data_IF_635394987307
#
_entry.id   IF_635394987307
#
_cell.length_a   1.000
_cell.length_b   1.000
_cell.length_c   1.000
_cell.angle_alpha   90.00
_cell.angle_beta   90.00
_cell.angle_gamma   90.00
#
_symmetry.space_group_name_H-M   'P 1'
#
loop_
_entity.id
_entity.type
_entity.pdbx_description
1 polymer ?
#
# COMPACT_ATOMS: atom_id res chain seq x y z
N UNK A 1 -13.49 -4.99 68.62
CA UNK A 1 -13.17 -6.17 66.88
C UNK A 1 -14.25 -5.80 65.80
N UNK A 2 -15.41 -4.98 65.99
CA UNK A 2 -15.99 -4.37 65.08
C UNK A 2 -15.28 -2.85 63.76
N UNK A 3 -14.59 -2.72 64.03
CA UNK A 3 -14.42 -1.36 63.49
C UNK A 3 -12.91 -1.69 62.48
N UNK A 4 -12.68 -2.79 62.47
CA UNK A 4 -11.15 -3.04 62.20
C UNK A 4 -12.15 -4.13 60.77
N UNK A 5 -13.25 -4.80 61.17
CA UNK A 5 -13.99 -5.86 60.10
C UNK A 5 -15.22 -4.40 59.43
N UNK A 6 -15.31 -3.06 59.68
CA UNK A 6 -16.17 -2.21 58.62
C UNK A 6 -15.05 -1.80 57.93
N UNK A 7 -13.81 -1.52 58.39
CA UNK A 7 -12.52 -0.48 57.10
C UNK A 7 -12.58 -1.47 55.85
N UNK A 8 -12.37 -2.85 56.42
CA UNK A 8 -11.70 -4.37 55.17
C UNK A 8 -12.97 -4.46 54.57
N UNK A 9 -14.51 -4.05 55.21
CA UNK A 9 -15.77 -3.73 54.04
C UNK A 9 -15.75 -2.35 52.88
N UNK A 10 -15.27 -1.32 53.78
CA UNK A 10 -15.31 -0.56 52.94
C UNK A 10 -14.38 -0.14 52.14
N UNK A 11 -13.05 -0.56 52.47
CA UNK A 11 -11.79 -0.75 51.42
C UNK A 11 -11.99 -2.01 50.22
N UNK A 12 -12.72 -3.11 50.33
CA UNK A 12 -12.93 -3.89 49.24
C UNK A 12 -14.21 -3.51 48.51
N UNK A 13 -14.91 -2.27 48.76
CA UNK A 13 -16.42 -1.72 47.73
C UNK A 13 -15.68 -1.00 47.47
N UNK A 14 -15.04 0.28 47.74
CA UNK A 14 -14.53 1.48 47.22
C UNK A 14 -13.26 1.60 46.86
N UNK A 15 -12.60 0.17 46.44
CA UNK A 15 -11.13 0.04 45.95
C UNK A 15 -11.72 -0.50 44.54
N UNK A 16 -12.58 -1.31 44.28
CA UNK A 16 -12.78 -1.54 42.86
C UNK A 16 -13.58 -0.72 42.11
N UNK A 17 -14.05 0.54 42.53
CA UNK A 17 -15.17 1.57 42.40
C UNK A 17 -13.84 2.45 41.58
N UNK A 18 -12.56 2.67 42.43
CA UNK A 18 -11.42 3.65 41.90
C UNK A 18 -11.26 3.14 41.10
N UNK A 19 -10.50 1.66 41.11
CA UNK A 19 -10.05 1.35 39.74
C UNK A 19 -10.88 1.50 38.64
N UNK A 20 -12.58 1.24 38.59
CA UNK A 20 -13.39 1.60 37.34
C UNK A 20 -12.89 3.31 36.81
N UNK A 21 -13.31 4.23 37.89
CA UNK A 21 -12.91 5.82 37.72
C UNK A 21 -11.75 5.76 37.11
N UNK A 22 -10.35 5.33 37.68
CA UNK A 22 -9.30 5.52 37.09
C UNK A 22 -9.02 5.42 35.58
N UNK A 23 -9.60 4.12 35.37
CA UNK A 23 -9.57 3.23 34.13
C UNK A 23 -10.79 3.76 33.03
N UNK A 24 -11.79 4.52 33.06
CA UNK A 24 -12.97 5.47 32.97
C UNK A 24 -12.06 6.83 32.61
N UNK A 25 -11.31 7.38 33.24
CA UNK A 25 -10.98 8.93 33.10
C UNK A 25 -9.57 8.61 32.07
N UNK A 26 -8.51 7.65 32.57
CA UNK A 26 -7.97 7.49 31.62
C UNK A 26 -8.35 6.81 29.90
N UNK A 27 -9.42 6.10 29.74
CA UNK A 27 -9.73 6.04 28.62
C UNK A 27 -10.81 7.04 27.86
N UNK A 28 -11.53 8.06 28.42
CA UNK A 28 -11.82 9.57 28.47
C UNK A 28 -10.80 10.22 27.66
N UNK A 29 -9.39 10.19 28.59
CA UNK A 29 -8.23 11.14 28.47
C UNK A 29 -8.22 10.53 26.74
N UNK A 30 -7.42 9.60 26.76
CA UNK A 30 -7.12 8.92 25.45
C UNK A 30 -8.19 8.90 24.27
N UNK A 31 -9.86 9.17 24.80
CA UNK A 31 -10.38 9.22 23.40
C UNK A 31 -10.10 10.86 23.10
N UNK A 32 -10.34 11.72 23.97
CA UNK A 32 -10.22 13.39 23.91
C UNK A 32 -8.92 13.70 22.75
N UNK A 33 -8.00 13.06 23.55
CA UNK A 33 -6.51 13.00 22.62
C UNK A 33 -6.79 13.00 21.21
N UNK A 34 -7.02 11.70 21.22
CA UNK A 34 -7.04 10.93 19.64
C UNK A 34 -7.86 11.67 18.63
N UNK A 35 -9.26 12.21 19.76
CA UNK A 35 -10.07 12.85 18.57
C UNK A 35 -9.40 14.36 18.08
N UNK A 36 -8.91 14.93 19.08
CA UNK A 36 -7.68 15.97 19.13
C UNK A 36 -6.89 15.35 18.09
N UNK A 37 -6.08 15.49 17.88
CA UNK A 37 -5.30 14.62 17.13
C UNK A 37 -5.46 14.57 15.46
N UNK A 38 -6.55 13.48 15.68
CA UNK A 38 -7.36 13.71 14.11
C UNK A 38 -7.61 14.74 12.98
N UNK A 39 -8.13 15.55 13.85
CA UNK A 39 -9.03 16.90 13.63
C UNK A 39 -7.69 18.07 13.14
N UNK A 40 -6.75 18.15 14.22
CA UNK A 40 -5.50 19.11 13.92
C UNK A 40 -4.99 18.64 12.77
N UNK A 41 -4.04 20.17 12.44
CA UNK A 41 -3.23 20.06 11.03
C UNK A 41 -2.42 19.51 11.87
N UNK A 42 -1.21 18.81 10.47
CA UNK A 42 -0.12 18.00 10.82
C UNK A 42 0.69 18.27 11.94
N UNK A 43 1.52 19.51 12.00
CA UNK A 43 2.09 19.58 12.98
C UNK A 43 1.68 19.87 14.20
N UNK A 44 0.22 20.50 14.39
CA UNK A 44 -0.25 20.38 16.15
C UNK A 44 -0.78 19.05 16.28
N UNK A 45 -0.89 18.44 15.23
CA UNK A 45 -1.47 16.93 15.61
C UNK A 45 -0.04 16.15 15.89
N UNK A 46 0.74 16.32 15.62
CA UNK A 46 2.45 15.68 15.72
C UNK A 46 2.74 16.34 17.62
N UNK A 47 2.55 17.38 17.43
CA UNK A 47 2.89 18.35 18.70
C UNK A 47 1.83 17.58 20.10
N UNK A 48 0.33 17.47 19.35
CA UNK A 48 -0.11 17.25 20.71
C UNK A 48 -0.04 15.75 21.09
N UNK A 49 0.20 15.01 19.64
CA UNK A 49 0.90 13.75 19.77
C UNK A 49 2.05 13.36 20.53
N UNK A 50 2.76 14.18 20.98
CA UNK A 50 3.92 14.41 21.50
C UNK A 50 5.20 14.11 20.62
N UNK A 51 5.26 13.57 19.35
CA UNK A 51 6.39 12.95 18.67
C UNK A 51 6.74 13.68 17.64
N UNK A 52 8.28 13.47 18.11
CA UNK A 52 9.61 14.04 17.05
C UNK A 52 10.33 13.43 16.07
N UNK A 53 10.16 12.26 16.24
CA UNK A 53 10.35 11.10 14.92
C UNK A 53 9.60 9.77 15.14
N UNK A 54 9.33 9.00 13.97
CA UNK A 54 8.82 7.99 13.35
C UNK A 54 9.31 7.10 12.23
N UNK A 55 9.41 5.86 13.05
CA UNK A 55 9.37 4.71 11.84
C UNK A 55 8.66 4.27 10.75
N UNK A 56 8.91 4.50 9.48
CA UNK A 56 7.88 3.58 8.47
C UNK A 56 9.00 2.73 7.87
N UNK A 57 8.37 1.63 7.95
CA UNK A 57 8.62 0.77 7.18
C UNK A 57 7.89 0.54 5.45
N UNK A 58 8.47 0.22 4.73
CA UNK A 58 8.16 -0.23 3.47
C UNK A 58 8.36 -1.81 2.70
N UNK A 59 7.47 -2.26 2.39
CA UNK A 59 7.93 -4.04 2.63
C UNK A 59 7.23 -4.08 1.36
N UNK A 60 8.27 -4.73 0.43
CA UNK A 60 7.28 -5.10 -1.02
C UNK A 60 8.24 -5.54 -2.04
N UNK A 61 7.86 -5.11 -3.22
CA UNK A 61 8.25 -5.73 -4.57
C UNK A 61 9.26 -4.70 -5.13
N UNK A 62 9.28 -4.17 -6.39
CA UNK A 62 10.16 -3.66 -7.09
C UNK A 62 9.14 -1.88 -6.93
N UNK A 63 8.29 -1.91 -6.83
CA UNK A 63 7.72 -0.57 -6.50
C UNK A 63 8.34 -0.02 -5.34
N UNK A 64 8.34 -0.78 -4.37
CA UNK A 64 9.03 -0.50 -3.15
C UNK A 64 10.81 -0.18 -3.31
N UNK A 65 11.16 -1.24 -4.04
CA UNK A 65 12.82 -0.97 -3.70
C UNK A 65 12.70 0.49 -4.86
N UNK A 66 11.61 0.74 -5.68
CA UNK A 66 11.98 2.32 -6.32
C UNK A 66 12.66 2.12 -8.02
N UNK A 67 12.73 1.27 -8.14
CA UNK A 67 12.84 0.60 -9.66
C UNK A 67 12.12 1.95 -10.61
N UNK A 68 12.42 2.12 -11.74
CA UNK A 68 12.00 2.95 -12.50
C UNK A 68 12.09 4.32 -11.82
N UNK A 69 12.65 5.37 -10.67
CA UNK A 69 12.91 6.24 -10.29
C UNK A 69 14.07 6.91 -11.21
N UNK A 70 13.74 8.27 -12.22
CA UNK A 70 14.90 8.99 -12.78
C UNK A 70 15.30 9.67 -12.20
N UNK A 71 15.03 9.87 -10.67
CA UNK A 71 15.00 11.43 -10.15
C UNK A 71 16.05 10.85 -8.80
N UNK A 72 16.05 9.94 -8.75
CA UNK A 72 16.93 9.17 -7.47
C UNK A 72 16.53 9.50 -5.95
N UNK A 73 15.18 9.56 -6.29
CA UNK A 73 14.62 10.39 -5.27
C UNK A 73 13.93 8.59 -4.29
N UNK A 74 14.27 7.28 -4.32
CA UNK A 74 14.34 6.31 -3.85
C UNK A 74 12.70 6.08 -3.98
N UNK A 75 11.86 6.45 -5.25
CA UNK A 75 10.67 5.74 -5.49
C UNK A 75 9.50 6.59 -4.70
N UNK A 76 8.52 6.31 -4.61
CA UNK A 76 7.22 6.67 -3.56
C UNK A 76 8.11 6.31 -1.68
N UNK A 77 8.79 5.46 -1.99
CA UNK A 77 9.16 5.09 -0.39
C UNK A 77 9.84 6.75 0.52
N UNK A 78 10.81 7.10 -0.47
CA UNK A 78 11.90 8.48 -0.10
C UNK A 78 10.58 9.54 -0.46
N UNK A 79 10.23 9.73 -0.95
CA UNK A 79 8.86 11.24 -0.98
C UNK A 79 8.20 11.14 0.14
N UNK A 80 7.28 10.20 -0.46
CA UNK A 80 6.60 9.98 1.24
C UNK A 80 7.38 9.84 2.78
N UNK A 81 8.50 9.27 2.52
CA UNK A 81 9.61 10.40 4.03
C UNK A 81 9.44 11.66 3.90
N UNK A 82 10.16 12.40 2.93
CA UNK A 82 9.84 13.93 3.06
C UNK A 82 8.96 14.63 3.24
N UNK A 83 8.23 14.37 2.38
CA UNK A 83 6.69 14.99 2.75
C UNK A 83 6.03 14.80 4.04
N UNK A 84 6.23 13.64 4.57
CA UNK A 84 5.53 13.48 6.18
C UNK A 84 6.80 14.57 6.71
N UNK A 85 8.09 14.25 7.06
CA UNK A 85 8.99 15.00 7.63
C UNK A 85 8.53 16.49 7.80
N UNK A 86 8.27 17.15 6.48
CA UNK A 86 8.13 18.43 6.06
C UNK A 86 7.24 19.34 6.56
N UNK A 87 5.58 18.33 6.34
CA UNK A 87 4.31 18.54 6.95
C UNK A 87 3.96 18.70 8.25
N UNK A 88 4.72 17.21 8.74
CA UNK A 88 4.32 16.93 10.65
C UNK A 88 5.52 17.86 10.82
N UNK A 89 6.43 18.03 10.53
CA UNK A 89 7.93 18.68 11.21
C UNK A 89 8.19 17.76 12.38
N UNK A 90 8.24 16.12 11.87
CA UNK A 90 8.99 15.31 12.59
C UNK A 90 9.99 14.70 11.89
N UNK A 91 10.91 13.74 12.42
CA UNK A 91 11.92 13.08 11.91
C UNK A 91 11.17 12.22 11.52
N UNK A 92 11.51 11.38 10.20
CA UNK A 92 11.41 9.91 9.41
C UNK A 92 12.22 9.06 8.93
N UNK A 93 12.60 8.22 9.90
CA UNK A 93 13.17 7.12 9.28
C UNK A 93 12.32 6.19 8.93
N UNK A 94 13.12 6.25 7.17
CA UNK A 94 12.27 4.99 5.87
C UNK A 94 13.35 4.34 6.31
N UNK A 95 12.21 2.98 6.39
CA UNK A 95 13.34 1.43 5.99
C UNK A 95 12.49 0.41 4.81
N UNK A 96 13.46 0.63 4.24
CA UNK A 96 13.02 0.12 2.51
C UNK A 96 13.21 -1.24 2.47
N UNK A 97 12.51 -2.18 2.56
CA UNK A 97 12.40 -3.87 2.14
C UNK A 97 12.10 -3.88 1.01
N UNK A 98 11.91 -3.47 -0.39
CA UNK A 98 11.82 -3.65 -1.44
C UNK A 98 12.59 -4.74 -2.29
N UNK A 99 12.21 -5.41 -2.50
CA UNK A 99 13.11 -6.64 -4.08
C UNK A 99 12.48 -7.04 -5.50
N UNK A 100 12.99 -6.35 -6.51
CA UNK A 100 12.56 -6.51 -7.32
C UNK A 100 11.95 -7.88 -8.07
N UNK A 101 10.69 -8.05 -8.33
CA UNK A 101 9.92 -9.32 -8.94
C UNK A 101 9.96 -10.56 -8.18
N UNK A 102 9.45 -10.09 -6.90
CA UNK A 102 8.90 -10.37 -5.06
C UNK A 102 7.85 -10.77 -5.60
N UNK A 103 7.20 -11.72 -5.36
CA UNK A 103 5.81 -12.27 -5.30
C UNK A 103 4.94 -12.29 -3.93
N UNK A 104 4.19 -12.31 -3.44
CA UNK A 104 3.22 -12.54 -2.32
C UNK A 104 4.33 -13.81 -1.24
N UNK A 105 4.40 -14.64 -1.97
CA UNK A 105 4.95 -15.48 -1.02
C UNK A 105 6.55 -15.39 -0.53
N UNK A 106 7.14 -14.72 -1.70
CA UNK A 106 8.92 -14.20 -1.35
C UNK A 106 8.74 -12.97 -0.53
N UNK A 107 7.83 -12.40 -0.33
CA UNK A 107 7.79 -11.65 0.84
C UNK A 107 7.63 -11.78 1.90
N UNK A 108 6.33 -12.51 2.00
CA UNK A 108 6.90 -13.34 3.15
C UNK A 108 7.50 -14.01 3.90
N UNK A 109 8.01 -15.23 2.78
CA UNK A 109 9.32 -15.52 3.03
C UNK A 109 10.50 -15.10 3.48
N UNK A 110 10.45 -13.84 3.33
CA UNK A 110 11.96 -12.64 3.47
C UNK A 110 11.50 -12.59 4.85
N UNK A 111 9.98 -11.84 5.27
CA UNK A 111 9.89 -11.37 6.54
C UNK A 111 9.84 -12.88 7.44
N UNK A 112 9.53 -13.66 7.10
CA UNK A 112 9.66 -14.61 8.30
C UNK A 112 11.35 -14.90 8.64
N UNK A 113 11.95 -14.92 8.07
CA UNK A 113 13.55 -14.96 7.41
C UNK A 113 14.75 -14.07 7.70
N UNK A 114 14.24 -13.01 7.68
CA UNK A 114 15.50 -11.99 8.02
C UNK A 114 15.06 -11.13 9.60
N UNK A 115 16.02 -11.32 10.00
CA UNK A 115 15.68 -10.51 11.51
C UNK A 115 15.77 -9.03 11.14
N UNK A 116 16.34 -8.49 10.25
CA UNK A 116 16.12 -7.14 10.56
C UNK A 116 15.07 -6.33 9.65
N UNK A 117 14.49 -7.12 9.15
CA UNK A 117 12.58 -6.55 8.47
C UNK A 117 12.03 -7.03 9.88
N UNK A 118 12.27 -8.65 10.51
CA UNK A 118 11.48 -8.22 11.44
C UNK A 118 11.51 -7.37 12.68
N UNK A 119 12.44 -6.97 12.88
CA UNK A 119 12.72 -5.84 14.02
C UNK A 119 12.21 -4.64 13.43
N UNK A 120 12.56 -4.04 12.21
CA UNK A 120 11.73 -3.24 11.50
C UNK A 120 10.85 -2.93 11.57
N UNK A 121 9.97 -3.66 11.11
CA UNK A 121 8.14 -4.21 11.14
C UNK A 121 7.91 -4.13 12.59
N UNK A 122 7.91 -4.66 13.47
CA UNK A 122 7.88 -4.94 14.91
C UNK A 122 8.09 -3.41 15.48
N UNK A 123 8.87 -2.37 15.08
CA UNK A 123 8.82 -1.44 15.61
C UNK A 123 8.49 0.24 14.83
N UNK A 124 7.83 -0.60 13.33
CA UNK A 124 7.55 0.33 12.43
C UNK A 124 5.98 1.36 13.18
N UNK A 125 6.04 2.85 13.41
CA UNK A 125 5.11 3.52 13.29
C UNK A 125 3.93 3.05 12.53
N UNK A 126 3.97 2.86 10.98
CA UNK A 126 3.39 2.75 9.84
C UNK A 126 4.32 1.81 8.89
N UNK A 127 3.19 0.84 8.03
CA UNK A 127 3.86 -0.52 7.52
C UNK A 127 3.18 -0.05 5.67
N UNK A 128 4.16 0.16 5.25
CA UNK A 128 3.49 0.72 3.27
C UNK A 128 3.68 -0.95 3.00
N UNK A 129 2.86 -1.54 2.15
CA UNK A 129 3.18 -2.52 1.22
C UNK A 129 2.72 -2.31 0.07
N UNK A 130 3.83 -3.12 -0.95
CA UNK A 130 3.56 -3.03 -2.13
C UNK A 130 3.37 -4.64 -2.86
N UNK A 131 2.13 -5.16 -3.28
CA UNK A 131 2.39 -6.56 -3.36
C UNK A 131 1.29 -7.05 -4.12
N UNK A 132 1.49 -8.34 -5.35
CA UNK A 132 0.25 -8.81 -5.79
C UNK A 132 0.58 -8.22 -7.54
N UNK A 133 1.13 -7.60 -8.03
CA UNK A 133 1.97 -7.10 -9.22
C UNK A 133 2.49 -8.41 -9.94
N UNK A 134 3.69 -8.52 -9.38
CA UNK A 134 4.30 -10.31 -9.41
C UNK A 134 3.45 -11.28 -9.51
N UNK A 135 2.24 -11.29 -8.14
CA UNK A 135 1.67 -12.54 -8.36
C UNK A 135 0.55 -12.56 -9.96
N UNK A 136 -0.06 -11.91 -10.26
CA UNK A 136 -0.55 -11.45 -11.43
C UNK A 136 0.03 -11.87 -12.43
N UNK A 137 1.44 -11.12 -12.72
CA UNK A 137 2.27 -11.14 -13.77
C UNK A 137 2.74 -13.02 -14.28
N UNK A 138 2.39 -13.08 -12.89
CA UNK A 138 2.77 -14.82 -13.25
C UNK A 138 1.57 -15.62 -13.80
N UNK A 139 0.64 -15.43 -13.12
CA UNK A 139 -0.85 -15.84 -13.67
C UNK A 139 -0.89 -15.71 -15.12
N UNK A 140 -0.46 -14.17 -15.80
CA UNK A 140 -0.35 -13.73 -17.30
C UNK A 140 0.44 -14.42 -18.02
N UNK A 141 1.09 -14.71 -17.79
CA UNK A 141 2.70 -15.46 -18.16
C UNK A 141 2.63 -16.90 -17.92
N UNK A 142 1.76 -17.89 -17.11
CA UNK A 142 1.32 -19.29 -17.32
C UNK A 142 0.37 -19.47 -18.24
N UNK A 143 -0.25 -18.14 -18.68
CA UNK A 143 -1.47 -18.23 -19.57
C UNK A 143 -1.48 -17.70 -20.77
N UNK A 144 -0.39 -17.71 -21.18
CA UNK A 144 -0.03 -16.41 -22.28
C UNK A 144 -0.37 -17.06 -23.36
N UNK A 145 -0.86 -18.41 -23.39
CA UNK A 145 -1.22 -19.05 -24.90
C UNK A 145 -3.01 -19.22 -24.85
N UNK A 146 -3.62 -18.57 -23.53
CA UNK A 146 -4.62 -18.17 -23.93
C UNK A 146 -5.00 -17.59 -25.75
N UNK A 147 -6.50 -18.72 -25.80
CA UNK A 147 -7.22 -18.43 -26.73
C UNK A 147 -8.00 -17.35 -27.19
N UNK A 148 -8.46 -16.76 -25.93
CA UNK A 148 -9.26 -15.19 -25.89
C UNK A 148 -8.80 -14.57 -24.99
N UNK A 149 -9.17 -13.06 -24.68
CA UNK A 149 -8.77 -12.35 -23.89
C UNK A 149 -9.72 -12.83 -22.39
N UNK A 150 -11.07 -13.07 -22.35
CA UNK A 150 -11.64 -13.52 -21.87
C UNK A 150 -11.29 -15.21 -21.37
N UNK A 151 -10.82 -16.37 -21.93
CA UNK A 151 -10.31 -17.14 -21.57
C UNK A 151 -8.95 -17.37 -20.23
N UNK A 152 -8.51 -15.93 -20.89
CA UNK A 152 -7.11 -15.53 -19.85
C UNK A 152 -7.84 -15.14 -18.34
N UNK A 153 -8.89 -14.08 -18.60
CA UNK A 153 -9.21 -13.49 -17.57
C UNK A 153 -9.64 -14.44 -16.58
N UNK A 154 -10.98 -15.60 -17.51
CA UNK A 154 -11.18 -16.78 -16.12
C UNK A 154 -10.29 -17.13 -15.14
N UNK A 155 -9.09 -17.33 -15.96
CA UNK A 155 -7.58 -18.39 -14.98
C UNK A 155 -7.29 -17.06 -14.44
N UNK A 156 -7.18 -15.98 -14.48
CA UNK A 156 -7.05 -14.83 -13.10
C UNK A 156 -8.17 -14.79 -12.50
N UNK A 157 -9.49 -15.40 -12.12
CA UNK A 157 -10.40 -15.08 -11.60
C UNK A 157 -10.30 -16.32 -10.92
N UNK A 158 -9.70 -17.40 -11.29
CA UNK A 158 -9.63 -19.00 -10.64
C UNK A 158 -8.51 -18.97 -9.61
N UNK A 159 -7.12 -18.39 -10.32
CA UNK A 159 -5.74 -17.90 -9.57
C UNK A 159 -6.11 -16.99 -8.42
N UNK A 160 -7.02 -15.85 -8.23
CA UNK A 160 -6.94 -14.70 -7.36
C UNK A 160 -6.99 -15.20 -6.20
N UNK A 161 -7.62 -16.46 -5.84
CA UNK A 161 -8.15 -17.16 -4.40
C UNK A 161 -6.64 -17.62 -4.10
N UNK A 162 -6.17 -18.39 -4.69
CA UNK A 162 -4.89 -18.65 -3.79
C UNK A 162 -3.82 -17.64 -3.20
N UNK A 163 -3.71 -16.28 -4.56
CA UNK A 163 -3.27 -15.08 -4.10
C UNK A 163 -3.93 -14.24 -2.93
N UNK A 164 -5.41 -14.03 -2.82
CA UNK A 164 -5.90 -13.82 -1.66
C UNK A 164 -5.38 -14.95 -0.09
N UNK A 165 -5.39 -16.16 -0.14
CA UNK A 165 -4.26 -16.74 0.61
C UNK A 165 -3.34 -16.46 1.20
N UNK A 166 -2.80 -16.39 0.36
CA UNK A 166 -1.22 -15.73 0.23
C UNK A 166 -0.98 -14.12 0.88
N UNK A 167 -1.60 -13.21 0.52
CA UNK A 167 -2.02 -12.15 1.20
C UNK A 167 -2.57 -11.91 2.77
N UNK A 168 -3.50 -12.58 2.92
CA UNK A 168 -3.90 -13.00 4.06
C UNK A 168 -2.83 -13.47 5.14
N UNK A 169 -2.09 -14.86 4.79
CA UNK A 169 -1.18 -15.36 5.43
C UNK A 169 0.09 -13.97 5.91
N UNK A 170 0.52 -13.42 5.02
CA UNK A 170 1.23 -12.32 4.99
C UNK A 170 0.60 -11.22 5.90
N UNK A 171 -0.56 -10.71 5.77
CA UNK A 171 -0.91 -9.60 7.05
C UNK A 171 -0.76 -10.38 8.29
N UNK A 172 -1.11 -11.60 8.17
CA UNK A 172 -1.05 -12.49 9.52
C UNK A 172 0.32 -12.43 10.29
N UNK A 173 1.29 -12.86 9.62
CA UNK A 173 2.66 -12.70 9.85
C UNK A 173 3.10 -11.45 10.07
N UNK A 174 2.89 -10.50 9.31
CA UNK A 174 3.19 -9.11 9.99
C UNK A 174 2.33 -8.64 11.14
N UNK A 175 1.15 -9.41 11.61
CA UNK A 175 0.16 -8.68 12.69
C UNK A 175 0.85 -9.80 14.16
N UNK A 176 1.73 -10.63 14.25
CA UNK A 176 2.21 -11.88 14.54
C UNK A 176 3.35 -10.61 15.49
N UNK A 177 4.05 -10.00 13.89
CA UNK A 177 5.28 -8.90 14.46
C UNK A 177 4.97 -7.68 15.43
N UNK A 178 4.04 -7.04 14.93
CA UNK A 178 3.33 -5.57 15.11
C UNK A 178 1.67 -5.51 14.78
N UNK A 179 1.17 -5.77 16.35
CA UNK A 179 -0.44 -5.68 16.13
C UNK A 179 -1.30 -5.25 16.34
N UNK A 180 -0.52 -3.26 15.80
CA UNK A 180 -1.11 -2.00 16.42
C UNK A 180 -0.58 -1.25 15.09
N UNK A 181 0.27 -1.24 14.27
CA UNK A 181 1.15 -0.63 13.31
C UNK A 181 0.13 -0.51 12.10
N UNK A 182 -0.46 0.94 11.77
CA UNK A 182 -1.34 1.02 10.51
C UNK A 182 -0.72 0.16 9.15
N UNK A 183 -1.59 -0.37 8.36
CA UNK A 183 -0.88 -1.23 7.06
C UNK A 183 -1.69 -0.40 6.01
N UNK A 184 -0.71 0.42 5.04
CA UNK A 184 -1.14 1.21 4.14
C UNK A 184 -0.74 -0.11 2.85
N UNK A 185 -1.83 -0.50 2.31
CA UNK A 185 -1.90 -1.60 1.04
C UNK A 185 -1.67 -0.85 -0.17
N UNK A 186 -0.76 -0.65 -1.07
CA UNK A 186 -1.11 0.02 -2.56
C UNK A 186 -2.12 -0.80 -3.41
N UNK A 187 -2.73 -0.60 -4.13
CA UNK A 187 -3.03 -0.90 -5.37
C UNK A 187 -2.49 -1.31 -6.49
N UNK A 188 -2.06 -2.49 -7.50
CA UNK A 188 -1.57 -2.43 -8.33
C UNK A 188 -2.50 -1.75 -9.86
N UNK A 189 -1.44 -1.40 -10.62
CA UNK A 189 -1.65 -0.64 -11.90
C UNK A 189 -1.49 -1.68 -13.08
N UNK A 190 -2.05 -1.18 -14.48
CA UNK A 190 -1.58 -2.05 -15.77
C UNK A 190 -0.71 -0.78 -16.57
N UNK A 191 0.41 -1.37 -16.14
CA UNK A 191 1.78 -0.12 -16.95
C UNK A 191 1.81 -0.55 -18.52
N UNK A 192 0.72 -1.22 -19.35
CA UNK A 192 0.67 -1.45 -20.47
C UNK A 192 -0.23 -0.98 -21.43
N UNK A 193 -0.94 -0.25 -20.64
CA UNK A 193 -2.44 0.49 -20.62
C UNK A 193 -2.38 1.28 -22.25
N UNK A 194 -1.48 2.43 -22.02
CA UNK A 194 -0.90 3.51 -22.75
C UNK A 194 0.05 3.06 -24.39
N UNK A 195 0.25 1.62 -23.94
CA UNK A 195 0.61 0.65 -25.67
C UNK A 195 -0.41 0.22 -26.18
N UNK A 196 -1.38 -0.31 -24.91
CA UNK A 196 -1.94 -1.31 -25.45
C UNK A 196 -3.76 -1.12 -24.75
N UNK A 197 -4.58 0.46 -25.33
CA UNK A 197 -5.03 0.63 -25.08
C UNK A 197 -7.07 -0.44 -24.90
N UNK A 198 -6.74 -1.07 -26.21
CA UNK A 198 -7.88 -1.77 -26.50
C UNK A 198 -8.00 -3.72 -25.62
N UNK A 199 -6.58 -3.38 -24.94
CA UNK A 199 -6.35 -4.44 -23.35
C UNK A 199 -7.46 -4.59 -22.63
N UNK A 200 -8.36 -4.32 -22.94
CA UNK A 200 -8.88 -4.07 -21.55
C UNK A 200 -9.15 -4.80 -20.01
N UNK A 201 -8.71 -6.12 -20.91
CA UNK A 201 -9.08 -7.38 -20.26
C UNK A 201 -7.78 -7.28 -18.82
N UNK A 202 -6.85 -6.91 -19.63
CA UNK A 202 -5.46 -6.85 -18.26
C UNK A 202 -5.94 -5.73 -17.37
N UNK A 203 -6.75 -4.33 -17.45
CA UNK A 203 -7.24 -3.67 -16.74
C UNK A 203 -8.36 -4.22 -15.42
N UNK A 204 -9.32 -5.39 -16.65
CA UNK A 204 -10.14 -6.14 -15.50
C UNK A 204 -9.21 -6.94 -14.23
N UNK A 205 -8.37 -7.70 -14.84
CA UNK A 205 -7.17 -8.43 -14.49
C UNK A 205 -6.37 -7.94 -12.90
N UNK A 206 -6.30 -6.72 -13.37
CA UNK A 206 -5.46 -5.80 -11.80
C UNK A 206 -6.47 -5.60 -11.15
N UNK A 207 -7.50 -4.64 -11.88
CA UNK A 207 -8.96 -4.45 -11.08
C UNK A 207 -9.44 -5.87 -9.85
N UNK A 208 -9.48 -7.20 -10.61
CA UNK A 208 -10.18 -8.21 -9.51
C UNK A 208 -8.38 -8.43 -8.49
N UNK A 209 -7.79 -8.42 -8.95
CA UNK A 209 -6.15 -8.48 -7.82
C UNK A 209 -6.65 -7.28 -6.85
N UNK A 210 -6.59 -6.31 -7.24
CA UNK A 210 -7.25 -4.43 -6.30
C UNK A 210 -8.18 -4.98 -5.51
N UNK A 211 -9.28 -5.72 -6.03
CA UNK A 211 -10.33 -6.11 -5.14
C UNK A 211 -9.79 -6.98 -3.92
N UNK A 212 -9.13 -7.82 -4.59
CA UNK A 212 -8.51 -8.93 -3.36
C UNK A 212 -7.36 -8.03 -2.32
N UNK A 213 -6.66 -6.93 -2.48
CA UNK A 213 -6.00 -6.24 -1.98
C UNK A 213 -7.23 -5.19 -0.70
N UNK A 214 -8.02 -4.95 -1.64
CA UNK A 214 -8.95 -4.13 -0.60
C UNK A 214 -9.92 -4.76 0.32
N UNK A 215 -10.39 -5.75 -0.13
CA UNK A 215 -11.02 -6.83 0.83
C UNK A 215 -9.83 -7.28 2.22
N UNK A 216 -8.83 -7.89 1.90
CA UNK A 216 -7.82 -8.53 2.72
C UNK A 216 -7.44 -7.01 3.93
N UNK A 217 -7.79 -5.91 3.38
CA UNK A 217 -7.04 -4.83 3.85
C UNK A 217 -8.48 -4.34 5.02
N UNK A 218 -9.88 -4.34 4.34
CA UNK A 218 -11.20 -4.05 4.94
C UNK A 218 -11.01 -5.17 6.57
N UNK A 219 -10.59 -7.01 6.27
CA UNK A 219 -10.78 -7.75 7.07
C UNK A 219 -9.83 -7.32 8.34
N UNK A 220 -8.59 -6.73 8.20
CA UNK A 220 -7.71 -5.89 9.21
C UNK A 220 -8.13 -4.39 9.92
N UNK A 221 -8.17 -4.71 11.36
CA UNK A 221 -8.68 -3.86 12.30
C UNK A 221 -8.25 -2.62 11.93
N UNK A 222 -6.67 -2.66 11.04
CA UNK A 222 -5.84 -0.44 11.38
C UNK A 222 -4.92 -1.21 9.82
N UNK A 223 -5.60 -1.45 8.77
CA UNK A 223 -5.37 -1.05 7.37
C UNK A 223 -6.19 -0.53 6.31
N UNK A 224 -5.41 -0.23 5.49
CA UNK A 224 -6.16 0.92 4.61
C UNK A 224 -5.55 0.41 2.99
N UNK A 225 -6.65 0.20 2.11
CA UNK A 225 -6.26 -0.02 1.08
C UNK A 225 -5.87 1.56 0.00
N UNK A 226 -4.68 1.74 -0.55
CA UNK A 226 -4.25 3.34 -0.93
C UNK A 226 -4.35 3.11 -2.27
N UNK A 227 -5.56 3.67 -3.34
CA UNK A 227 -6.07 3.30 -4.54
C UNK A 227 -4.81 3.94 -5.45
N UNK A 228 -4.43 3.63 -6.68
CA UNK A 228 -3.31 3.78 -7.28
C UNK A 228 -3.69 3.13 -8.42
N UNK A 229 -5.08 2.96 -9.13
CA UNK A 229 -5.43 2.03 -10.62
C UNK A 229 -5.27 3.33 -11.28
N UNK A 230 -5.29 4.25 -11.24
CA UNK A 230 -5.25 5.67 -12.14
C UNK A 230 -4.23 5.97 -12.75
N UNK A 231 -2.72 5.80 -12.43
CA UNK A 231 -1.56 5.56 -12.38
C UNK A 231 -1.32 4.60 -13.84
N UNK A 232 -2.45 3.70 -14.20
CA UNK A 232 -2.75 2.62 -15.49
C UNK A 232 -3.18 3.98 -16.54
N UNK A 233 -3.55 5.06 -16.60
CA UNK A 233 -3.88 5.80 -17.39
C UNK A 233 -2.66 7.05 -17.81
N UNK A 234 -2.01 7.09 -16.99
CA UNK A 234 -0.82 7.73 -17.46
C UNK A 234 -1.28 9.19 -17.53
N UNK A 235 -0.53 9.89 -18.29
CA UNK A 235 -1.45 11.10 -18.90
C UNK A 235 -2.64 11.38 -19.25
N UNK A 236 -3.56 9.98 -19.66
CA UNK A 236 -4.63 10.16 -20.27
C UNK A 236 -6.10 10.27 -19.14
N UNK A 237 -6.01 10.91 -18.30
CA UNK A 237 -7.19 10.90 -17.34
C UNK A 237 -8.31 11.41 -17.24
N UNK A 238 -8.10 11.60 -18.72
CA UNK A 238 -9.90 11.75 -18.70
C UNK A 238 -10.60 10.66 -19.76
N UNK A 239 -11.98 11.06 -19.62
CA UNK A 239 -12.41 9.66 -20.96
C UNK A 239 -12.34 10.01 -22.58
N UNK A 240 -12.12 11.32 -22.55
CA UNK A 240 -11.37 11.85 -24.14
C UNK A 240 -10.65 11.18 -24.37
N UNK A 241 -9.40 11.61 -23.15
CA UNK A 241 -8.11 11.37 -23.54
C UNK A 241 -8.25 9.64 -23.72
N UNK A 242 -8.49 9.09 -23.24
CA UNK A 242 -8.44 7.82 -23.67
C UNK A 242 -9.65 7.28 -25.12
N UNK A 243 -9.82 7.74 -24.96
CA UNK A 243 -10.76 7.86 -26.58
C UNK A 243 -10.26 8.13 -27.37
N UNK A 244 -9.29 9.10 -27.63
CA UNK A 244 -8.50 9.84 -28.52
C UNK A 244 -7.31 8.42 -28.51
N UNK A 245 -6.31 8.28 -27.41
CA UNK A 245 -6.16 7.00 -27.57
C UNK A 245 -5.86 6.17 -28.14
N UNK A 246 -7.50 5.72 -28.21
CA UNK A 246 -7.96 4.26 -28.87
C UNK A 246 -7.81 4.59 -30.32
N UNK A 247 -8.46 5.65 -30.61
CA UNK A 247 -7.99 5.99 -31.87
C UNK A 247 -7.03 6.47 -32.84
N UNK A 248 -5.94 6.79 -32.30
CA UNK A 248 -4.47 7.01 -32.06
C UNK A 248 -3.57 5.03 -32.36
N UNK A 249 -4.61 4.73 -32.15
CA UNK A 249 -3.84 3.24 -31.76
C UNK A 249 -4.56 2.75 -32.75
N UNK A 250 -5.81 2.27 -33.24
CA UNK A 250 -6.50 1.80 -34.49
C UNK A 250 -5.94 2.10 -35.96
N UNK A 251 -5.19 3.46 -35.66
CA UNK A 251 -4.31 3.95 -37.04
C UNK A 251 -3.11 3.30 -37.39
N UNK A 252 -2.23 2.29 -36.02
CA UNK A 252 -0.95 1.82 -35.96
C UNK A 252 -1.04 0.54 -36.31
N UNK A 253 -0.10 0.20 -36.54
CA UNK A 253 0.34 -1.23 -36.78
C UNK A 253 -0.03 -2.45 -35.35
N UNK A 254 -0.47 -2.19 -34.59
CA UNK A 254 -0.68 -2.88 -33.46
C UNK A 254 -1.95 -3.22 -33.07
N UNK A 255 -3.11 -2.44 -34.05
CA UNK A 255 -4.57 -2.59 -33.99
C UNK A 255 -4.82 -4.46 -33.43
N UNK A 256 -3.64 -5.11 -33.59
CA UNK A 256 -4.66 -6.53 -33.32
C UNK A 256 -3.43 -7.35 -32.46
N UNK A 257 -2.70 -6.02 -31.39
CA UNK A 257 -1.49 -6.78 -30.88
C UNK A 257 -1.59 -7.91 -30.13
N UNK A 258 -0.69 -9.24 -30.76
CA UNK A 258 -0.61 -10.34 -29.45
C UNK A 258 0.52 -10.15 -28.29
N UNK A 259 0.99 -11.24 -28.08
CA UNK A 259 1.84 -10.88 -26.68
C UNK A 259 2.83 -10.94 -27.24
N UNK A 260 3.75 -11.06 -28.68
CA UNK A 260 5.15 -11.20 -28.73
C UNK A 260 4.86 -9.40 -28.86
N UNK A 261 4.11 -8.57 -29.40
CA UNK A 261 3.90 -6.98 -29.39
C UNK A 261 4.31 -6.87 -28.27
N UNK A 262 3.67 -7.11 -26.95
CA UNK A 262 3.72 -6.85 -25.75
C UNK A 262 4.56 -7.23 -25.15
N UNK A 263 5.53 -8.27 -25.46
CA UNK A 263 6.77 -8.59 -25.55
C UNK A 263 8.03 -7.18 -25.95
N UNK A 264 8.03 -7.14 -27.18
CA UNK A 264 8.49 -6.21 -27.70
C UNK A 264 8.42 -4.85 -27.33
N UNK A 265 7.50 -4.21 -26.59
CA UNK A 265 6.81 -3.01 -26.08
C UNK A 265 7.87 -2.76 -24.84
N UNK A 266 7.97 -4.05 -24.00
CA UNK A 266 8.51 -4.44 -22.70
C UNK A 266 10.58 -4.45 -22.82
N UNK A 267 10.54 -4.95 -24.28
CA UNK A 267 12.22 -4.58 -24.82
C UNK A 267 12.86 -3.55 -25.81
N UNK A 268 11.93 -2.55 -26.38
CA UNK A 268 11.86 -1.68 -27.41
C UNK A 268 10.75 -0.11 -26.95
N UNK A 269 11.90 0.42 -27.78
CA UNK A 269 11.57 2.01 -26.98
C UNK A 269 9.90 2.26 -28.11
N UNK A 270 9.12 1.56 -28.98
CA UNK A 270 8.44 2.36 -29.67
C UNK A 270 7.57 2.98 -29.78
N UNK A 271 7.13 4.59 -30.06
CA UNK A 271 5.92 5.24 -30.31
C UNK A 271 4.65 5.30 -29.74
N UNK A 272 4.54 4.77 -28.17
CA UNK A 272 4.14 5.55 -27.22
C UNK A 272 4.73 5.82 -26.29
N UNK A 273 4.62 7.24 -25.69
CA UNK A 273 5.22 7.69 -24.26
C UNK A 273 4.14 8.11 -23.33
N UNK A 274 4.38 6.69 -22.29
CA UNK A 274 4.05 7.08 -20.98
C UNK A 274 4.54 8.08 -19.99
N UNK A 275 4.40 9.58 -20.19
CA UNK A 275 4.52 10.18 -19.44
C UNK A 275 4.79 9.89 -17.64
N UNK A 276 4.01 8.92 -17.20
CA UNK A 276 4.19 8.55 -15.69
C UNK A 276 4.79 7.27 -15.45
N UNK A 277 5.53 6.48 -16.55
CA UNK A 277 6.00 5.30 -16.40
C UNK A 277 7.79 5.62 -17.03
N UNK A 278 8.24 4.61 -16.63
CA UNK A 278 10.21 5.03 -16.80
C UNK A 278 10.12 4.34 -18.23
N UNK A 279 10.99 5.04 -19.11
CA UNK A 279 11.71 4.79 -20.40
C UNK A 279 12.80 3.75 -20.15
N UNK A 280 12.91 3.22 -19.02
CA UNK A 280 14.15 2.42 -19.04
C UNK A 280 13.22 1.04 -19.07
N UNK A 281 12.82 0.69 -18.99
CA UNK A 281 11.64 -0.66 -18.79
C UNK A 281 10.21 -0.51 -19.66
N UNK A 282 9.67 0.61 -19.15
CA UNK A 282 8.39 0.75 -20.20
C UNK A 282 7.55 -0.06 -18.70
N UNK A 283 7.67 -0.40 -17.69
CA UNK A 283 7.01 -0.59 -17.15
C UNK A 283 6.95 0.01 -15.61
N UNK A 284 8.17 0.29 -15.12
CA UNK A 284 8.26 0.94 -13.64
C UNK A 284 7.80 1.74 -13.54
N UNK A 285 7.37 3.02 -12.62
CA UNK A 285 6.88 4.57 -12.29
C UNK A 285 8.19 5.52 -12.72
N UNK A 286 8.05 6.61 -12.87
CA UNK A 286 9.10 7.25 -13.00
C UNK A 286 8.75 7.97 -11.81
N UNK A 287 9.47 9.26 -12.09
CA UNK A 287 9.48 10.26 -10.47
C UNK A 287 7.83 11.17 -10.73
N UNK A 288 7.23 10.88 -11.82
CA UNK A 288 6.14 11.49 -12.33
C UNK A 288 5.01 10.85 -11.49
N UNK A 289 5.01 9.50 -11.72
CA UNK A 289 4.34 8.01 -11.66
C UNK A 289 4.67 8.00 -9.54
N UNK A 290 5.57 7.85 -9.36
CA UNK A 290 6.00 7.73 -7.88
C UNK A 290 5.56 9.02 -7.15
N UNK A 291 5.72 10.70 -7.43
CA UNK A 291 4.88 11.33 -6.95
C UNK A 291 3.61 11.60 -6.58
N UNK A 292 2.85 10.71 -7.62
CA UNK A 292 1.13 10.24 -7.38
C UNK A 292 1.20 9.38 -6.57
N UNK A 293 1.45 7.98 -6.55
CA UNK A 293 1.75 7.35 -5.45
C UNK A 293 2.28 7.60 -4.18
N UNK A 294 2.85 8.95 -3.72
CA UNK A 294 3.51 9.15 -2.51
C UNK A 294 2.05 10.04 -2.45
N UNK A 295 1.51 10.91 -3.08
CA UNK A 295 0.34 11.47 -2.71
C UNK A 295 -0.71 10.98 -2.47
N UNK A 296 -1.30 10.24 -3.11
CA UNK A 296 -2.25 9.32 -2.90
C UNK A 296 -2.25 8.56 -1.54
N UNK A 297 -0.95 8.28 -1.32
CA UNK A 297 -0.41 7.49 0.28
C UNK A 297 -0.51 8.37 0.99
N UNK A 298 -0.10 9.51 1.17
CA UNK A 298 -0.26 10.75 2.17
C UNK A 298 -1.06 11.32 2.09
N UNK A 299 -2.74 11.31 1.38
CA UNK A 299 -4.16 11.06 2.01
C UNK A 299 -4.11 10.86 2.98
N UNK A 300 -4.07 9.01 2.64
CA UNK A 300 -4.49 8.39 3.66
C UNK A 300 -3.44 8.08 4.74
N UNK A 301 -2.35 8.58 5.09
CA UNK A 301 -2.07 9.07 6.32
C UNK A 301 -2.06 9.70 7.35
N UNK A 302 -2.85 11.08 6.25
CA UNK A 302 -3.26 12.51 6.68
C UNK A 302 -4.61 11.79 7.43
N UNK A 303 -5.30 11.41 6.77
CA UNK A 303 -6.94 11.00 6.99
C UNK A 303 -6.99 9.66 8.42
N UNK A 304 -5.50 9.03 8.34
CA UNK A 304 -5.46 7.87 9.50
C UNK A 304 -4.53 8.31 11.23
N UNK A 305 -4.13 9.87 10.87
CA UNK A 305 -3.07 10.39 11.41
C UNK A 305 -2.58 9.87 12.68
N UNK A 306 -3.92 9.93 13.68
CA UNK A 306 -3.71 9.16 15.02
C UNK A 306 -3.31 7.50 15.12
N UNK A 307 -3.24 7.44 13.85
CA UNK A 307 -3.15 5.91 14.27
C UNK A 307 -1.52 5.42 14.14
N UNK A 308 -0.85 6.16 13.26
CA UNK A 308 0.69 5.81 13.44
C UNK A 308 1.25 6.99 14.24
N UNK A 309 0.73 8.30 14.64
CA UNK A 309 1.00 9.41 15.98
C UNK A 309 1.21 8.58 16.73
N UNK A 310 0.42 8.01 17.31
CA UNK A 310 0.11 7.57 18.47
C UNK A 310 0.69 6.27 18.93
N UNK A 311 1.38 5.38 18.23
CA UNK A 311 1.84 4.35 18.61
C UNK A 311 3.16 4.89 18.93
N UNK A 312 3.23 3.98 20.40
CA UNK A 312 3.78 3.80 21.58
C UNK A 312 4.53 2.09 21.14
#
# INVERSE_FOLDING_TARGET
MGEFSMKKKILMIYLPILVILIGLGYFWYHWQTNATIQRATPRQAAKVAKVSAVNFVALGDSLTEGIGDDKNEQGYSGRIAQKVKQTYGVSVTMQNFGLAGDRSDQIRKRLNQNGNIQVAVQHANAIILTVGGNDLQQLLLQNMFSKTPEDLTKTVVRGKQAYQGKLTSLFSDIRRLNAQAPIFIFGNYNPLFVHFPKRTDFNQDVMLFNAVNQKVARHDKASYYVGTFDLTYGQYQTKADRERLVEEFDKSDLGNADFKDIQAVLEDKNNVSNQWISTIDNYHPNHIGYNYMATQLFEYLRKEQVTWLTKH
#
